data_IF_594386470026
#
_entry.id   IF_594386470026
#
_cell.length_a   1.000
_cell.length_b   1.000
_cell.length_c   1.000
_cell.angle_alpha   90.00
_cell.angle_beta   90.00
_cell.angle_gamma   90.00
#
_symmetry.space_group_name_H-M   'P 1'
#
loop_
_entity.id
_entity.type
_entity.pdbx_description
1 polymer ?
#
# COMPACT_ATOMS: atom_id res chain seq x y z
N UNK A 1 -11.94 14.01 31.48
CA UNK A 1 -10.76 13.43 32.24
C UNK A 1 -11.04 11.67 31.32
N UNK A 2 -10.16 11.92 30.34
CA UNK A 2 -10.09 10.14 29.63
C UNK A 2 -9.15 9.24 30.43
N UNK A 3 -9.34 8.22 30.92
CA UNK A 3 -8.57 7.61 31.49
C UNK A 3 -7.43 7.11 30.35
N UNK A 4 -6.37 7.08 30.35
CA UNK A 4 -5.19 6.60 29.53
C UNK A 4 -5.03 4.82 29.79
N UNK A 5 -5.68 3.94 28.77
CA UNK A 5 -5.02 2.43 28.92
C UNK A 5 -3.77 2.96 28.83
N UNK A 6 -3.13 2.13 29.49
CA UNK A 6 -1.80 1.71 29.22
C UNK A 6 -1.79 0.15 28.63
N UNK A 7 -2.05 0.71 27.28
CA UNK A 7 -2.26 -0.90 26.37
C UNK A 7 -0.92 -1.64 26.14
N UNK A 8 -0.12 -2.42 26.98
CA UNK A 8 0.64 -3.67 26.35
C UNK A 8 0.54 -2.93 24.53
N UNK A 9 1.30 -2.68 23.64
CA UNK A 9 1.09 -2.75 22.59
C UNK A 9 0.85 -3.86 21.61
N UNK A 10 -0.62 -4.17 21.59
CA UNK A 10 -0.59 -5.51 20.84
C UNK A 10 -0.11 -5.49 19.08
N UNK A 11 1.12 -6.79 19.25
CA UNK A 11 1.18 -6.78 18.04
C UNK A 11 0.55 -7.80 17.08
N UNK A 12 0.15 -7.36 15.99
CA UNK A 12 -0.24 -7.74 15.20
C UNK A 12 0.43 -8.52 14.45
N UNK A 13 0.33 -9.40 13.82
CA UNK A 13 1.46 -10.50 13.05
C UNK A 13 0.28 -11.14 11.68
N UNK A 14 0.89 -10.34 10.69
CA UNK A 14 0.68 -10.53 9.60
C UNK A 14 1.53 -10.83 8.14
N UNK A 15 1.16 -12.16 7.28
CA UNK A 15 1.97 -12.12 6.27
C UNK A 15 3.72 -12.18 6.74
N UNK A 16 3.74 -13.18 7.67
CA UNK A 16 5.19 -13.36 8.08
C UNK A 16 5.90 -11.80 8.82
N UNK A 17 5.16 -10.87 8.26
CA UNK A 17 5.28 -9.81 9.56
C UNK A 17 4.68 -9.19 10.73
N UNK A 18 5.25 -8.60 11.42
CA UNK A 18 5.01 -7.67 12.86
C UNK A 18 4.87 -6.21 12.84
N UNK A 19 3.51 -6.24 12.64
CA UNK A 19 3.32 -4.61 13.30
C UNK A 19 2.16 -4.10 14.83
N UNK A 20 2.92 -3.05 14.98
CA UNK A 20 2.59 -2.88 16.31
C UNK A 20 1.71 -2.01 15.98
N UNK A 21 0.83 -2.34 16.90
CA UNK A 21 -0.81 -1.46 16.62
C UNK A 21 -0.79 -0.03 16.82
N UNK A 22 -0.95 0.99 15.96
CA UNK A 22 -0.82 2.31 16.65
C UNK A 22 -1.54 3.11 17.27
N UNK A 23 -1.04 4.46 18.10
CA UNK A 23 -1.20 4.88 19.23
C UNK A 23 -2.11 5.73 19.00
N UNK A 24 -1.85 6.30 17.86
CA UNK A 24 -3.28 7.28 17.30
C UNK A 24 -3.72 7.10 16.05
N UNK A 25 -4.54 7.48 15.59
CA UNK A 25 -5.71 7.24 14.11
C UNK A 25 -4.07 7.67 13.10
N UNK A 26 -3.87 6.47 11.81
CA UNK A 26 -2.90 6.55 11.19
C UNK A 26 -3.59 6.29 9.66
N UNK A 27 -3.23 6.42 8.58
CA UNK A 27 -3.62 6.68 7.43
C UNK A 27 -2.30 6.68 6.33
N UNK A 28 -2.84 5.56 5.77
CA UNK A 28 -1.75 5.33 4.48
C UNK A 28 -2.32 6.03 3.19
N UNK A 29 -2.07 6.34 2.58
CA UNK A 29 -2.43 7.34 1.56
C UNK A 29 -1.62 6.76 0.10
N UNK A 30 -2.06 5.74 -0.95
CA UNK A 30 -1.97 5.38 -2.63
C UNK A 30 -2.37 6.15 -3.27
N UNK A 31 -1.47 7.18 -3.76
CA UNK A 31 -1.72 8.15 -5.29
C UNK A 31 -1.44 7.70 -6.23
N UNK A 32 -2.30 7.12 -7.26
CA UNK A 32 -2.43 6.33 -8.15
C UNK A 32 -1.44 6.83 -9.42
N UNK A 33 -0.46 6.05 -9.96
CA UNK A 33 0.55 7.09 -11.25
C UNK A 33 1.13 7.78 -10.35
N UNK A 34 1.82 8.23 -9.25
CA UNK A 34 2.18 9.07 -8.64
C UNK A 34 3.89 9.32 -8.54
N UNK A 35 4.17 9.41 -10.40
CA UNK A 35 5.83 9.86 -10.17
C UNK A 35 6.12 11.00 -9.83
N UNK A 36 7.54 10.65 -8.99
CA UNK A 36 7.94 11.75 -7.68
C UNK A 36 7.92 12.60 -8.09
N UNK A 37 8.46 13.33 -9.45
CA UNK A 37 8.36 14.32 -10.37
C UNK A 37 7.34 15.30 -10.52
N UNK A 38 6.03 14.60 -10.05
CA UNK A 38 4.88 15.51 -9.82
C UNK A 38 4.73 16.17 -8.95
N UNK A 39 5.00 15.63 -7.42
CA UNK A 39 5.45 16.71 -6.27
C UNK A 39 6.35 16.98 -6.35
N UNK A 40 7.60 16.75 -6.76
CA UNK A 40 8.71 18.17 -6.96
C UNK A 40 8.33 19.37 -7.85
N UNK A 41 7.37 18.71 -8.98
CA UNK A 41 7.17 20.20 -9.70
C UNK A 41 5.93 21.13 -9.05
N UNK A 42 5.38 20.45 -8.35
CA UNK A 42 3.95 20.99 -7.95
C UNK A 42 4.35 21.79 -6.55
N UNK A 43 5.43 21.19 -5.95
CA UNK A 43 6.09 22.31 -4.95
C UNK A 43 6.93 23.15 -5.28
N UNK A 44 7.78 23.21 -6.23
CA UNK A 44 8.75 23.96 -6.81
C UNK A 44 8.22 25.51 -7.24
N UNK A 45 6.88 24.88 -7.73
CA UNK A 45 5.92 25.95 -8.58
C UNK A 45 4.71 26.52 -7.53
N UNK A 46 5.03 26.44 -5.82
CA UNK A 46 4.05 26.57 -5.09
C UNK A 46 2.66 26.15 -4.67
N UNK A 47 2.03 25.18 -5.44
CA UNK A 47 1.08 24.51 -5.68
C UNK A 47 0.79 23.73 -4.55
N UNK A 48 1.90 23.44 -3.82
CA UNK A 48 1.74 22.22 -3.25
C UNK A 48 1.98 22.90 -1.66
N UNK A 49 1.79 23.60 -1.02
CA UNK A 49 2.25 24.35 0.00
C UNK A 49 2.38 23.69 1.50
N UNK A 50 1.62 22.50 1.49
CA UNK A 50 1.56 21.46 2.83
C UNK A 50 2.13 21.03 2.26
N UNK A 51 2.73 19.81 1.09
CA UNK A 51 3.71 19.09 1.03
C UNK A 51 5.34 19.71 1.19
N UNK A 52 5.45 20.76 0.88
CA UNK A 52 6.61 21.51 0.87
C UNK A 52 7.29 21.30 2.43
N UNK A 53 6.10 22.04 2.98
CA UNK A 53 6.28 21.63 4.87
C UNK A 53 6.37 20.46 5.57
N UNK A 54 5.75 19.75 4.84
CA UNK A 54 6.29 18.17 5.34
C UNK A 54 7.30 17.38 4.81
N UNK A 55 7.71 18.10 3.22
CA UNK A 55 9.42 17.12 3.14
C UNK A 55 10.24 17.71 4.02
N UNK A 56 10.42 19.25 4.35
CA UNK A 56 11.52 20.00 5.15
C UNK A 56 11.23 19.49 6.33
N UNK A 57 10.25 19.19 7.22
CA UNK A 57 9.92 18.90 8.67
C UNK A 57 9.57 17.01 8.87
N UNK A 58 9.52 16.37 7.92
CA UNK A 58 9.02 14.95 7.98
C UNK A 58 10.25 13.71 6.99
N UNK A 59 9.50 13.22 6.67
CA UNK A 59 10.54 12.15 5.60
C UNK A 59 10.16 11.73 4.82
N UNK A 60 11.38 11.61 3.83
CA UNK A 60 11.13 11.72 1.99
C UNK A 60 11.89 10.42 1.89
N UNK A 61 11.25 9.80 1.19
CA UNK A 61 12.10 8.56 0.27
C UNK A 61 11.38 8.08 -0.69
N UNK A 62 12.20 7.30 -1.41
CA UNK A 62 12.08 6.32 -2.90
C UNK A 62 11.87 5.31 -2.64
N UNK A 63 10.43 4.61 -3.23
CA UNK A 63 10.82 3.38 -2.91
C UNK A 63 10.49 2.16 -4.09
N UNK A 64 10.92 1.39 -4.25
CA UNK A 64 10.86 0.35 -5.58
C UNK A 64 9.21 -0.51 -5.63
N UNK A 65 8.46 -0.03 -6.47
CA UNK A 65 7.24 -0.73 -6.87
C UNK A 65 7.35 -2.26 -7.19
N UNK A 66 6.23 -2.77 -6.84
CA UNK A 66 5.88 -4.39 -7.49
C UNK A 66 6.33 -4.15 -8.80
N UNK A 67 6.89 -5.07 -9.54
CA UNK A 67 6.33 -5.27 -10.88
C UNK A 67 5.78 -6.54 -11.11
N UNK A 68 4.86 -6.59 -12.55
CA UNK A 68 4.48 -5.57 -13.15
C UNK A 68 3.91 -4.10 -12.40
N UNK A 69 4.48 -3.21 -12.50
CA UNK A 69 4.03 -2.00 -12.19
C UNK A 69 2.37 -1.56 -11.94
N UNK A 70 1.38 -2.33 -12.05
CA UNK A 70 -0.25 -1.96 -12.15
C UNK A 70 -0.42 -1.73 -10.68
N UNK A 71 -1.71 -1.20 -10.71
CA UNK A 71 -2.40 -0.53 -9.81
C UNK A 71 -3.22 -2.13 -9.04
N UNK A 72 -3.65 -2.98 -9.23
CA UNK A 72 -4.11 -4.05 -8.39
C UNK A 72 -2.92 -4.64 -7.79
N UNK A 73 -1.92 -5.09 -8.75
CA UNK A 73 -0.78 -6.08 -7.53
C UNK A 73 -0.23 -4.72 -6.48
N UNK A 74 -0.09 -3.51 -7.08
CA UNK A 74 0.71 -2.67 -5.95
C UNK A 74 -0.10 -2.40 -4.61
N UNK A 75 -1.40 -2.04 -5.52
CA UNK A 75 -2.39 -1.75 -3.78
C UNK A 75 -2.63 -2.85 -3.03
N UNK A 76 -2.71 -4.33 -3.52
CA UNK A 76 -2.90 -5.59 -2.98
C UNK A 76 -1.54 -5.70 -2.04
N UNK A 77 -0.20 -5.40 -2.55
CA UNK A 77 1.04 -5.30 -1.68
C UNK A 77 1.10 -4.58 -0.88
N UNK A 78 0.78 -3.18 -0.85
CA UNK A 78 0.75 -2.70 -0.14
C UNK A 78 -0.58 -3.01 1.37
N UNK A 79 -1.55 -3.51 1.11
CA UNK A 79 -2.68 -3.87 2.00
C UNK A 79 -2.38 -4.72 2.50
N UNK A 80 -1.63 -5.79 1.98
CA UNK A 80 -1.05 -7.11 2.46
C UNK A 80 0.32 -6.85 2.90
N UNK A 81 0.98 -6.06 2.93
CA UNK A 81 1.91 -6.06 2.95
C UNK A 81 3.79 -7.37 2.66
N UNK A 82 2.96 -7.75 1.43
CA UNK A 82 3.52 -9.04 0.66
C UNK A 82 3.77 -8.99 -0.90
N UNK A 83 4.43 -9.42 -1.49
CA UNK A 83 4.57 -9.76 -2.96
C UNK A 83 3.53 -10.60 -3.37
N UNK A 84 3.14 -10.06 -4.77
CA UNK A 84 2.50 -11.08 -5.39
C UNK A 84 2.37 -12.37 -5.70
N UNK A 85 3.63 -13.02 -5.34
CA UNK A 85 4.00 -14.86 -4.88
C UNK A 85 3.37 -15.07 -3.89
N UNK A 86 2.83 -14.21 -2.82
CA UNK A 86 2.15 -14.58 -1.37
C UNK A 86 0.27 -13.76 -1.91
N UNK A 87 -0.28 -12.82 -2.29
CA UNK A 87 -1.37 -12.28 -2.31
C UNK A 87 -1.94 -12.73 -3.47
N UNK A 88 -1.13 -13.31 -4.19
CA UNK A 88 -1.48 -14.09 -5.63
C UNK A 88 -2.29 -13.36 -7.04
N UNK A 89 -1.94 -11.82 -6.60
CA UNK A 89 -2.57 -10.40 -7.14
C UNK A 89 -1.05 -10.16 -8.55
N UNK A 90 -1.20 -10.70 -9.21
CA UNK A 90 -0.20 -10.19 -10.34
C UNK A 90 -0.53 -9.61 -11.60
N UNK A 91 -1.37 -9.61 -11.76
CA UNK A 91 -2.34 -8.44 -12.57
C UNK A 91 -3.23 -7.92 -12.79
N UNK A 92 -4.19 -7.38 -13.73
CA UNK A 92 -5.80 -7.82 -13.89
C UNK A 92 -6.95 -8.35 -14.24
N UNK A 93 -6.08 -9.71 -15.33
CA UNK A 93 -6.08 -10.54 -15.80
C UNK A 93 -5.36 -11.71 -15.86
N UNK A 94 -5.91 -12.79 -15.51
CA UNK A 94 -4.94 -14.48 -15.77
C UNK A 94 -5.78 -15.16 -16.83
N UNK A 95 -5.10 -15.62 -17.42
CA UNK A 95 -5.70 -16.89 -18.24
C UNK A 95 -5.67 -17.93 -17.38
N UNK A 96 -6.54 -18.83 -17.36
CA UNK A 96 -7.68 -20.19 -16.65
C UNK A 96 -7.50 -21.11 -17.69
N UNK A 97 -6.51 -21.78 -17.13
CA UNK A 97 -6.59 -23.24 -18.11
C UNK A 97 -7.16 -24.75 -17.61
N UNK A 98 -7.91 -24.00 -17.00
CA UNK A 98 -9.39 -24.60 -16.35
C UNK A 98 -10.34 -24.52 -17.23
N UNK A 99 -10.78 -23.71 -17.52
CA UNK A 99 -11.83 -23.28 -18.18
C UNK A 99 -11.62 -22.69 -20.03
N UNK A 100 -9.77 -22.54 -20.19
CA UNK A 100 -9.59 -22.59 -21.27
C UNK A 100 -9.81 -20.75 -21.81
N UNK A 101 -9.97 -19.38 -20.69
CA UNK A 101 -10.28 -18.38 -21.07
C UNK A 101 -9.68 -17.34 -19.66
N UNK A 102 -9.71 -16.18 -20.48
CA UNK A 102 -9.26 -14.89 -19.86
C UNK A 102 -10.23 -14.55 -18.67
N UNK A 103 -9.74 -14.36 -17.70
CA UNK A 103 -10.47 -14.13 -16.29
C UNK A 103 -9.84 -13.11 -15.57
N UNK A 104 -10.83 -12.23 -14.92
CA UNK A 104 -10.80 -11.18 -14.28
C UNK A 104 -9.86 -11.50 -12.96
N UNK A 105 -8.84 -10.75 -11.98
CA UNK A 105 -8.50 -10.88 -10.82
C UNK A 105 -9.26 -9.74 -10.00
N UNK A 106 -10.30 -9.88 -10.13
CA UNK A 106 -10.90 -8.57 -9.18
C UNK A 106 -11.75 -9.40 -8.47
N UNK A 107 -11.91 -10.26 -8.35
CA UNK A 107 -13.00 -11.10 -7.62
C UNK A 107 -11.82 -11.53 -6.13
N UNK A 108 -12.31 -11.28 -4.44
CA UNK A 108 -11.67 -11.47 -3.68
C UNK A 108 -10.93 -13.15 -3.63
N UNK A 109 -11.79 -13.95 -4.49
CA UNK A 109 -11.36 -15.16 -4.49
C UNK A 109 -9.87 -15.94 -5.01
N UNK A 110 -9.61 -15.08 -5.75
CA UNK A 110 -7.79 -14.93 -6.18
C UNK A 110 -6.68 -14.23 -5.18
N UNK A 111 -7.43 -13.62 -4.20
CA UNK A 111 -6.58 -13.16 -3.01
C UNK A 111 -5.86 -14.35 -2.15
N UNK A 112 -4.70 -14.58 -1.98
CA UNK A 112 -4.40 -15.85 -1.16
C UNK A 112 -4.13 -15.29 0.14
N UNK A 113 -4.16 -13.95 0.67
CA UNK A 113 -3.32 -13.95 1.96
C UNK A 113 -4.23 -13.19 2.54
N UNK A 114 -4.10 -12.44 3.78
CA UNK A 114 -5.14 -11.86 4.74
C UNK A 114 -4.77 -10.41 4.68
N UNK A 115 -5.50 -9.48 4.76
CA UNK A 115 -5.30 -8.28 5.11
C UNK A 115 -4.95 -7.78 6.39
#
# INVERSE_FOLDING_TARGET
MRRRRTTEASVLHVNARRYKLPTQPTVVVCVDGCEPDYIAQAVAHGQAPWLKRTLASGTALIADCVIPSFTNPNNLSIVTGAPPSVHGICGNTLFDTASGSEVMMNDPKWLRAAT
#
